data_IF_846718859477
#
_entry.id   IF_846718859477
#
_cell.length_a   1.000
_cell.length_b   1.000
_cell.length_c   1.000
_cell.angle_alpha   90.00
_cell.angle_beta   90.00
_cell.angle_gamma   90.00
#
_symmetry.space_group_name_H-M   'P 1'
#
loop_
_entity.id
_entity.type
_entity.pdbx_description
1 polymer ?
#
# COMPACT_ATOMS: atom_id res chain seq x y z
N UNK A 1 -23.43 -11.76 16.91
CA UNK A 1 -22.76 -12.23 18.01
C UNK A 1 -23.61 -14.30 18.27
N UNK A 2 -24.38 -14.09 17.34
CA UNK A 2 -24.62 -15.65 17.01
C UNK A 2 -24.02 -16.67 15.75
N UNK A 3 -23.46 -15.63 14.95
CA UNK A 3 -22.76 -16.20 14.07
C UNK A 3 -21.48 -17.00 14.42
N UNK A 4 -20.55 -16.31 15.25
CA UNK A 4 -19.35 -17.13 15.84
C UNK A 4 -19.46 -18.38 16.71
N UNK A 5 -20.74 -18.76 16.99
CA UNK A 5 -21.48 -19.92 17.61
C UNK A 5 -21.77 -20.90 17.06
N UNK A 6 -21.60 -20.68 15.39
CA UNK A 6 -21.95 -21.38 14.29
C UNK A 6 -20.99 -22.96 14.24
N UNK A 7 -21.25 -24.04 14.35
CA UNK A 7 -20.11 -24.94 14.54
C UNK A 7 -20.39 -26.13 13.53
N UNK A 8 -21.87 -25.91 12.26
CA UNK A 8 -22.18 -26.41 11.64
C UNK A 8 -21.45 -26.08 9.97
N UNK A 9 -20.70 -25.18 10.07
CA UNK A 9 -20.08 -24.86 8.70
C UNK A 9 -18.83 -24.98 8.92
N UNK A 10 -18.42 -26.39 8.30
CA UNK A 10 -17.02 -27.16 8.63
C UNK A 10 -16.43 -26.51 7.18
N UNK A 11 -16.97 -26.28 6.17
CA UNK A 11 -16.56 -26.32 4.96
C UNK A 11 -16.31 -24.80 4.43
N UNK A 12 -16.46 -23.69 5.30
CA UNK A 12 -16.75 -22.47 5.27
C UNK A 12 -15.31 -21.78 4.95
N UNK A 13 -15.18 -21.24 3.69
CA UNK A 13 -14.18 -21.09 3.31
C UNK A 13 -14.20 -19.11 2.80
N UNK A 14 -15.32 -18.66 2.67
CA UNK A 14 -15.73 -17.34 2.62
C UNK A 14 -16.49 -16.51 3.88
N UNK A 15 -16.28 -15.76 4.73
CA UNK A 15 -16.88 -15.13 5.44
C UNK A 15 -17.09 -13.56 5.13
N UNK A 16 -18.11 -13.00 4.91
CA UNK A 16 -18.05 -11.56 4.56
C UNK A 16 -19.23 -11.15 5.48
N UNK A 17 -18.68 -9.96 6.64
CA UNK A 17 -19.40 -9.10 7.58
C UNK A 17 -19.39 -7.70 7.23
N UNK A 18 -18.56 -7.39 6.04
CA UNK A 18 -18.17 -5.83 6.26
C UNK A 18 -20.00 -5.10 6.58
N UNK A 19 -19.47 -4.17 6.54
CA UNK A 19 -20.77 -3.16 6.79
C UNK A 19 -21.77 -3.24 8.03
N UNK A 20 -21.10 -3.74 9.36
CA UNK A 20 -21.88 -4.47 9.74
C UNK A 20 -21.86 -3.37 11.56
N UNK A 21 -22.13 -3.90 12.80
CA UNK A 21 -22.11 -3.54 13.90
C UNK A 21 -21.61 -4.43 15.00
N UNK A 22 -20.57 -5.07 14.35
CA UNK A 22 -20.41 -6.70 15.34
C UNK A 22 -19.11 -6.13 16.32
N UNK A 23 -18.66 -4.55 16.48
CA UNK A 23 -18.33 -4.38 17.87
C UNK A 23 -16.90 -5.45 18.58
N UNK A 24 -16.35 -5.17 19.44
CA UNK A 24 -15.36 -5.97 19.99
C UNK A 24 -16.01 -7.09 20.39
N UNK A 25 -16.75 -7.20 21.05
CA UNK A 25 -17.84 -8.46 21.74
C UNK A 25 -18.22 -9.51 20.06
N UNK A 26 -18.81 -8.92 19.39
CA UNK A 26 -18.36 -10.06 18.03
C UNK A 26 -17.81 -10.41 17.62
N UNK A 27 -16.68 -9.78 17.37
CA UNK A 27 -15.41 -10.15 16.88
C UNK A 27 -14.91 -11.14 17.99
N UNK A 28 -14.77 -10.85 19.06
CA UNK A 28 -14.55 -12.06 20.12
C UNK A 28 -15.10 -13.61 20.23
N UNK A 29 -16.62 -13.23 19.50
CA UNK A 29 -17.22 -14.51 19.61
C UNK A 29 -17.16 -15.12 18.20
N UNK A 30 -16.55 -14.62 17.32
CA UNK A 30 -16.39 -15.55 15.85
C UNK A 30 -14.89 -15.82 16.32
N UNK A 31 -13.73 -15.05 16.91
CA UNK A 31 -12.30 -15.75 17.12
C UNK A 31 -12.57 -17.08 17.95
N UNK A 32 -13.81 -17.11 19.06
CA UNK A 32 -14.01 -18.54 19.62
C UNK A 32 -14.46 -19.70 18.44
N UNK A 33 -14.86 -19.25 16.97
CA UNK A 33 -15.03 -20.39 16.62
C UNK A 33 -13.49 -21.57 15.84
N UNK A 34 -14.08 -22.38 16.51
CA UNK A 34 -13.02 -23.55 16.25
C UNK A 34 -13.01 -24.39 15.27
N UNK A 35 -14.39 -24.73 14.63
CA UNK A 35 -14.63 -25.29 13.46
C UNK A 35 -14.79 -24.93 12.06
N UNK A 36 -14.54 -23.31 11.95
CA UNK A 36 -13.76 -22.78 10.55
C UNK A 36 -12.40 -23.28 10.02
N UNK A 37 -12.04 -24.70 9.69
CA UNK A 37 -10.93 -24.90 9.58
C UNK A 37 -10.36 -24.98 7.97
N UNK A 38 -11.12 -24.23 7.41
CA UNK A 38 -11.17 -24.03 6.13
C UNK A 38 -11.09 -22.55 5.91
N UNK A 39 -11.76 -21.85 6.64
CA UNK A 39 -11.62 -20.39 6.36
C UNK A 39 -10.21 -19.89 5.83
N UNK A 40 -10.47 -18.81 4.60
CA UNK A 40 -9.50 -18.82 3.52
C UNK A 40 -9.38 -17.25 3.10
N UNK A 41 -10.98 -16.40 3.42
CA UNK A 41 -11.27 -15.11 3.59
C UNK A 41 -12.23 -14.73 4.42
N UNK A 42 -11.54 -13.23 5.30
CA UNK A 42 -12.67 -13.16 5.99
C UNK A 42 -12.63 -11.97 6.13
N UNK A 43 -13.75 -11.18 5.67
CA UNK A 43 -13.68 -9.44 6.02
C UNK A 43 -14.79 -9.27 7.02
N UNK A 44 -14.27 -8.06 7.87
CA UNK A 44 -14.91 -7.62 8.70
C UNK A 44 -14.52 -6.09 8.49
N UNK A 45 -14.27 -5.79 7.12
CA UNK A 45 -14.46 -3.90 7.02
C UNK A 45 -15.48 -3.43 7.95
N UNK A 46 -15.47 -1.91 8.39
CA UNK A 46 -16.68 -0.96 8.72
C UNK A 46 -17.16 -2.27 9.85
N UNK A 47 -17.19 -2.31 11.14
CA UNK A 47 -17.08 -3.00 11.88
C UNK A 47 -17.57 -2.39 13.54
N UNK A 48 -16.52 -1.46 13.96
CA UNK A 48 -16.16 -0.90 15.29
C UNK A 48 -15.60 -2.05 16.14
N UNK A 49 -14.60 -2.91 16.05
CA UNK A 49 -13.86 -3.96 16.50
C UNK A 49 -13.24 -3.29 17.41
N UNK A 50 -12.24 -2.01 17.08
CA UNK A 50 -11.35 -1.84 18.57
C UNK A 50 -10.01 -2.68 18.14
N UNK A 51 -9.48 -2.20 19.29
CA UNK A 51 -8.22 -3.04 19.65
C UNK A 51 -8.54 -4.44 20.26
N UNK A 52 -9.47 -4.00 21.21
CA UNK A 52 -9.86 -4.94 21.99
C UNK A 52 -10.79 -6.74 21.30
N UNK A 53 -11.05 -6.06 20.06
CA UNK A 53 -12.08 -6.89 18.87
C UNK A 53 -10.33 -7.47 17.87
N UNK A 54 -9.60 -6.87 17.63
CA UNK A 54 -8.17 -7.05 17.18
C UNK A 54 -7.41 -8.41 18.37
N UNK A 55 -7.22 -8.14 19.38
CA UNK A 55 -6.98 -8.89 20.50
C UNK A 55 -7.41 -10.15 20.55
N UNK A 56 -9.02 -10.39 20.42
CA UNK A 56 -9.28 -11.46 20.60
C UNK A 56 -9.18 -12.16 19.38
N UNK A 57 -9.70 -11.62 17.84
CA UNK A 57 -9.03 -11.84 16.54
C UNK A 57 -7.88 -12.61 16.56
N UNK A 58 -6.90 -12.20 16.87
CA UNK A 58 -5.48 -12.53 16.98
C UNK A 58 -4.89 -13.95 17.86
N UNK A 59 -5.91 -14.03 18.49
CA UNK A 59 -6.05 -15.44 19.65
C UNK A 59 -6.28 -16.69 18.82
N UNK A 60 -6.89 -16.89 18.01
CA UNK A 60 -7.40 -17.44 17.06
C UNK A 60 -6.63 -18.27 16.43
N UNK A 61 -6.32 -19.83 16.60
CA UNK A 61 -5.57 -20.30 16.12
C UNK A 61 -5.44 -21.44 14.69
N UNK A 62 -7.17 -21.63 14.69
CA UNK A 62 -8.03 -22.39 13.70
C UNK A 62 -7.89 -21.59 12.16
N UNK A 63 -8.36 -20.84 12.15
CA UNK A 63 -8.02 -19.98 11.06
C UNK A 63 -6.43 -20.02 10.11
N UNK A 64 -5.73 -21.50 10.38
CA UNK A 64 -4.32 -21.87 10.00
C UNK A 64 -4.77 -21.51 7.69
N UNK A 65 -5.72 -21.35 7.19
CA UNK A 65 -5.92 -21.56 6.22
C UNK A 65 -5.90 -20.05 5.12
N UNK A 66 -6.15 -18.97 6.47
CA UNK A 66 -6.79 -17.90 5.85
C UNK A 66 -5.44 -17.39 5.15
N UNK A 67 -6.40 -16.77 3.64
CA UNK A 67 -5.27 -15.80 2.80
C UNK A 67 -5.98 -14.44 2.62
N UNK A 68 -7.00 -13.78 3.09
CA UNK A 68 -7.66 -12.25 3.04
C UNK A 68 -8.22 -12.54 4.34
N UNK A 69 -7.51 -11.06 5.08
CA UNK A 69 -8.24 -10.73 5.98
C UNK A 69 -8.27 -9.13 5.72
N UNK A 70 -9.86 -8.80 6.05
CA UNK A 70 -10.19 -7.46 5.29
C UNK A 70 -10.78 -6.59 7.20
N UNK A 71 -9.85 -5.42 7.49
CA UNK A 71 -10.12 -4.38 8.64
C UNK A 71 -10.20 -3.83 8.62
N UNK A 72 -10.24 -2.71 7.47
CA UNK A 72 -10.30 -1.71 7.18
C UNK A 72 -11.59 -0.83 7.83
N UNK A 73 -11.90 0.47 8.38
CA UNK A 73 -12.35 1.38 9.59
C UNK A 73 -12.96 0.26 10.76
N UNK A 74 -12.29 0.43 11.61
CA UNK A 74 -12.19 -0.89 12.70
C UNK A 74 -11.67 -0.03 13.97
N UNK A 75 -11.10 1.11 13.54
CA UNK A 75 -10.63 1.90 14.97
C UNK A 75 -10.27 1.10 15.72
N UNK A 76 -8.84 -0.29 15.29
CA UNK A 76 -7.65 -0.53 15.82
C UNK A 76 -6.85 0.01 16.52
N UNK A 77 -5.91 0.99 16.35
CA UNK A 77 -5.24 1.77 16.75
C UNK A 77 -3.83 1.13 16.30
N UNK A 78 -2.75 1.46 17.36
CA UNK A 78 -1.64 0.93 17.39
C UNK A 78 -1.49 -0.60 18.10
N UNK A 79 -2.33 -0.61 18.90
CA UNK A 79 -2.46 -2.14 19.88
C UNK A 79 -3.01 -2.94 19.16
N UNK A 80 -4.26 -2.39 18.39
CA UNK A 80 -4.45 -3.24 17.66
C UNK A 80 -4.01 -3.98 16.35
N UNK A 81 -3.21 -3.17 15.83
CA UNK A 81 -1.84 -3.67 14.52
C UNK A 81 -0.83 -4.79 15.44
N UNK A 82 -0.51 -4.12 16.65
CA UNK A 82 0.36 -4.72 17.27
C UNK A 82 0.03 -6.38 17.36
N UNK A 83 -1.06 -6.46 18.42
CA UNK A 83 -1.63 -7.62 18.70
C UNK A 83 -1.93 -8.64 17.46
N UNK A 84 -2.42 -8.18 16.31
CA UNK A 84 -2.61 -8.65 15.00
C UNK A 84 -1.15 -9.43 14.17
N UNK A 85 -0.04 -8.02 14.48
CA UNK A 85 1.12 -8.67 14.11
C UNK A 85 1.55 -9.73 15.30
N UNK A 86 1.53 -10.25 16.39
CA UNK A 86 1.92 -11.07 16.91
C UNK A 86 1.06 -12.79 16.32
N UNK A 87 0.03 -12.68 15.64
CA UNK A 87 -0.36 -13.71 15.18
C UNK A 87 0.65 -14.87 14.29
N UNK A 88 1.13 -15.74 14.83
CA UNK A 88 2.07 -16.79 13.94
C UNK A 88 1.18 -17.83 13.44
N UNK A 89 -0.05 -17.84 13.39
CA UNK A 89 -0.94 -19.08 12.94
C UNK A 89 -1.08 -18.67 11.76
N UNK A 90 -1.33 -17.49 10.92
CA UNK A 90 -1.89 -16.82 9.80
C UNK A 90 -0.61 -17.09 8.75
N UNK A 91 0.00 -18.56 8.78
CA UNK A 91 1.19 -18.51 7.80
C UNK A 91 0.77 -18.39 6.33
N UNK A 92 -0.65 -18.74 6.02
CA UNK A 92 -0.62 -18.50 4.47
C UNK A 92 -1.62 -17.31 4.02
N UNK A 93 -1.59 -15.82 5.18
CA UNK A 93 -1.99 -14.68 4.48
C UNK A 93 -1.02 -14.22 3.29
N UNK A 94 -2.03 -13.57 2.30
CA UNK A 94 -1.82 -13.22 1.25
C UNK A 94 -1.89 -11.80 1.15
N UNK A 95 -3.22 -11.49 1.25
CA UNK A 95 -4.06 -9.70 1.56
C UNK A 95 -4.00 -9.48 2.97
N UNK A 96 -3.51 -8.57 3.59
CA UNK A 96 -4.06 -7.57 4.76
C UNK A 96 -4.35 -6.33 4.40
N UNK A 97 -5.58 -6.03 4.85
CA UNK A 97 -6.25 -4.56 4.63
C UNK A 97 -6.87 -4.30 6.14
N UNK A 98 -5.84 -3.05 6.30
CA UNK A 98 -5.77 -2.25 7.54
C UNK A 98 -5.96 -0.63 7.16
N UNK A 99 -6.72 -0.68 6.21
CA UNK A 99 -7.32 0.63 5.64
C UNK A 99 -8.17 2.11 7.11
N UNK A 100 -7.77 2.88 7.04
CA UNK A 100 -8.71 3.59 8.40
C UNK A 100 -8.76 2.78 9.64
N UNK A 101 -7.81 3.01 10.39
CA UNK A 101 -7.56 2.10 11.49
C UNK A 101 -6.89 3.17 12.21
N UNK A 102 -6.10 4.65 12.34
CA UNK A 102 -5.74 4.79 12.88
C UNK A 102 -4.44 4.55 13.55
N UNK A 103 -3.66 3.57 12.50
CA UNK A 103 -2.56 3.05 12.81
C UNK A 103 -1.82 4.64 13.29
N UNK A 104 -0.52 4.63 13.64
CA UNK A 104 0.48 5.39 14.29
C UNK A 104 2.35 4.32 14.35
N UNK A 105 2.92 5.18 14.64
CA UNK A 105 4.60 4.28 14.19
C UNK A 105 4.29 3.49 14.57
N UNK A 106 3.95 3.34 16.10
CA UNK A 106 3.98 1.56 17.20
C UNK A 106 3.26 0.92 16.60
N UNK A 107 2.24 0.70 15.80
CA UNK A 107 1.73 -0.25 14.86
C UNK A 107 2.33 -0.60 13.60
N UNK A 108 2.96 0.37 13.11
CA UNK A 108 3.30 0.32 12.03
C UNK A 108 5.18 -0.61 12.26
N UNK A 109 5.28 -0.17 13.19
CA UNK A 109 6.48 -0.86 14.12
C UNK A 109 6.19 -1.89 14.15
N UNK A 110 5.25 -2.42 15.08
CA UNK A 110 4.93 -3.78 15.06
C UNK A 110 4.70 -4.32 14.17
N UNK A 111 3.66 -4.26 12.63
CA UNK A 111 3.69 -4.97 11.67
C UNK A 111 4.87 -5.24 10.57
N UNK A 112 6.29 -3.88 10.90
CA UNK A 112 7.10 -4.44 10.36
C UNK A 112 7.88 -5.02 10.80
N UNK A 113 7.73 -5.66 11.91
CA UNK A 113 9.05 -6.85 12.44
C UNK A 113 7.73 -8.00 12.78
N UNK A 114 7.16 -7.92 12.06
CA UNK A 114 6.39 -9.29 11.59
C UNK A 114 7.21 -10.67 10.81
N UNK A 115 7.47 -11.51 11.11
CA UNK A 115 8.15 -12.57 9.79
C UNK A 115 7.50 -13.85 9.73
N UNK A 116 6.57 -14.04 10.03
CA UNK A 116 5.52 -15.30 9.99
C UNK A 116 4.69 -15.10 8.45
N UNK A 117 4.56 -13.69 7.98
CA UNK A 117 3.90 -13.58 7.15
C UNK A 117 4.66 -13.32 5.59
N UNK A 118 5.27 -14.56 5.66
CA UNK A 118 5.92 -14.63 4.33
C UNK A 118 5.64 -14.67 3.00
N UNK A 119 4.24 -15.24 2.90
CA UNK A 119 3.07 -15.31 1.58
C UNK A 119 2.33 -13.47 1.47
N UNK A 120 2.85 -12.52 2.06
CA UNK A 120 1.87 -11.89 2.14
C UNK A 120 2.54 -10.89 0.51
N UNK A 121 1.12 -10.84 -0.24
CA UNK A 121 1.51 -9.81 -1.32
C UNK A 121 0.94 -8.82 -1.39
N UNK A 122 -0.14 -8.50 -0.88
CA UNK A 122 -1.17 -7.23 -0.49
C UNK A 122 -1.09 -6.67 0.88
N UNK A 123 -0.31 -5.70 1.00
CA UNK A 123 -0.65 -4.86 2.84
C UNK A 123 -1.23 -3.46 2.08
N UNK A 124 -2.39 -3.20 2.29
CA UNK A 124 -3.05 -1.54 2.67
C UNK A 124 -2.82 -1.50 3.89
N UNK A 125 -2.30 -0.24 4.77
CA UNK A 125 -2.32 0.32 5.36
C UNK A 125 -2.69 2.17 5.28
N UNK A 126 -3.21 2.52 4.05
CA UNK A 126 -3.75 4.26 3.51
C UNK A 126 -4.38 4.63 4.68
N UNK A 127 -4.55 5.76 4.75
CA UNK A 127 -5.48 6.05 5.61
C UNK A 127 -5.30 6.39 6.96
N UNK A 128 -3.48 6.07 7.34
CA UNK A 128 -3.80 6.01 8.80
C UNK A 128 -2.77 7.13 9.03
N UNK A 129 -2.04 6.94 10.46
CA UNK A 129 -1.41 7.85 11.53
C UNK A 129 0.45 7.70 11.07
N UNK A 130 0.67 7.13 10.24
CA UNK A 130 2.33 6.73 10.17
C UNK A 130 2.82 7.58 9.69
N UNK A 131 4.10 8.21 10.20
CA UNK A 131 4.88 8.55 9.66
C UNK A 131 6.11 8.54 9.20
N UNK A 132 7.37 9.19 9.31
CA UNK A 132 8.35 8.75 8.68
C UNK A 132 9.19 7.46 9.89
N UNK A 133 9.26 7.76 10.76
CA UNK A 133 9.16 6.55 11.87
C UNK A 133 8.76 5.26 11.42
N UNK A 134 7.22 5.48 11.29
CA UNK A 134 6.55 4.07 10.85
C UNK A 134 6.86 3.81 9.51
N UNK A 135 7.34 4.56 8.94
CA UNK A 135 7.42 4.21 7.16
C UNK A 135 8.68 3.76 7.51
N UNK A 136 9.53 3.84 7.98
CA UNK A 136 11.24 3.72 8.32
C UNK A 136 11.38 1.92 8.76
N UNK A 137 9.87 1.67 9.87
CA UNK A 137 10.09 0.77 10.46
C UNK A 137 9.18 -0.33 9.50
N UNK A 138 8.28 0.19 8.87
CA UNK A 138 7.95 -0.86 7.90
C UNK A 138 8.94 -1.39 6.04
N UNK A 139 9.59 -0.16 6.06
CA UNK A 139 11.02 -0.43 5.47
C UNK A 139 11.58 -1.55 5.38
N UNK A 140 12.00 -1.72 7.00
CA UNK A 140 12.93 -2.81 7.74
C UNK A 140 12.89 -4.27 7.62
N UNK A 141 11.34 -4.33 7.14
CA UNK A 141 10.69 -5.74 6.87
C UNK A 141 11.58 -6.39 5.80
N UNK A 142 12.23 -7.50 6.07
CA UNK A 142 12.92 -8.31 4.89
C UNK A 142 11.88 -9.70 4.62
N UNK A 143 10.76 -9.64 5.50
CA UNK A 143 10.14 -11.23 5.30
C UNK A 143 9.21 -11.38 4.69
N UNK A 144 8.35 -9.80 4.05
CA UNK A 144 7.43 -9.57 2.85
C UNK A 144 8.31 -9.95 1.07
N UNK A 145 8.80 -11.05 1.14
CA UNK A 145 9.58 -11.45 -0.15
C UNK A 145 8.88 -11.55 -1.03
N UNK A 146 7.68 -11.81 -1.23
CA UNK A 146 6.29 -12.02 -1.89
C UNK A 146 5.32 -10.46 -2.00
N UNK A 147 5.95 -9.65 -1.23
CA UNK A 147 5.00 -8.54 -1.76
C UNK A 147 4.81 -7.95 -3.19
N UNK A 148 3.71 -7.57 -3.61
CA UNK A 148 3.50 -7.30 -4.74
C UNK A 148 2.41 -5.86 -4.67
N UNK A 149 1.89 -5.23 -3.65
CA UNK A 149 0.73 -4.26 -3.31
C UNK A 149 1.40 -4.22 -2.34
N UNK A 150 1.97 -2.36 -2.20
CA UNK A 150 2.32 -1.84 -0.65
C UNK A 150 0.99 -0.60 -0.90
N UNK A 151 0.38 -0.22 -0.47
CA UNK A 151 -0.32 1.05 -0.26
C UNK A 151 -0.27 1.25 1.30
N UNK A 152 -0.26 2.48 1.15
CA UNK A 152 0.49 3.81 1.57
C UNK A 152 -0.11 4.88 2.04
N UNK A 153 -0.93 5.24 0.94
CA UNK A 153 -1.75 7.05 0.85
C UNK A 153 -2.06 7.59 2.08
N UNK A 154 -2.12 8.69 1.93
CA UNK A 154 -2.79 9.46 3.30
C UNK A 154 -2.18 8.84 4.63
N UNK A 155 -0.69 9.20 4.56
CA UNK A 155 -0.04 8.47 5.83
C UNK A 155 1.34 9.57 6.26
N UNK A 156 1.08 10.80 5.76
CA UNK A 156 2.09 11.83 5.79
C UNK A 156 3.12 11.80 6.64
N UNK A 157 4.35 10.53 5.49
CA UNK A 157 5.75 10.11 6.41
C UNK A 157 6.79 11.19 5.26
N UNK A 158 6.31 12.13 4.55
CA UNK A 158 7.10 13.03 3.92
C UNK A 158 8.38 12.19 3.19
N UNK A 159 9.30 13.28 2.86
CA UNK A 159 10.48 12.77 2.38
C UNK A 159 11.08 11.46 3.07
N UNK A 160 11.35 12.00 4.00
CA UNK A 160 12.11 10.84 5.03
C UNK A 160 11.44 9.43 4.82
N UNK A 161 10.18 9.30 5.25
CA UNK A 161 9.96 7.90 4.83
C UNK A 161 9.41 7.19 3.74
N UNK A 162 9.92 8.26 2.41
CA UNK A 162 9.92 8.37 1.24
C UNK A 162 11.41 7.50 1.16
N UNK A 163 12.31 8.12 1.06
CA UNK A 163 14.00 7.72 1.23
C UNK A 163 14.22 6.26 2.05
N UNK A 164 13.28 6.22 3.49
CA UNK A 164 13.60 5.07 4.05
C UNK A 164 12.72 4.13 3.28
N UNK A 165 11.21 3.65 2.69
CA UNK A 165 11.29 3.15 2.10
C UNK A 165 11.97 2.75 0.61
N UNK A 166 12.65 3.34 0.04
CA UNK A 166 13.52 3.62 -1.03
C UNK A 166 15.19 2.67 -0.72
N UNK A 167 14.93 2.43 0.51
CA UNK A 167 16.73 1.37 0.67
C UNK A 167 15.96 0.30 1.35
N UNK A 168 14.94 -0.36 1.05
CA UNK A 168 14.40 -1.55 0.98
C UNK A 168 14.54 -2.51 0.03
N UNK A 169 15.67 -3.21 -0.10
CA UNK A 169 15.75 -3.92 -1.52
C UNK A 169 15.35 -5.63 -1.31
N UNK A 170 14.09 -6.03 -1.01
CA UNK A 170 14.04 -7.35 -0.23
C UNK A 170 12.68 -7.53 -1.18
N UNK A 171 11.85 -6.52 -1.16
CA UNK A 171 10.59 -6.13 -2.12
C UNK A 171 10.37 -6.48 -3.44
N UNK A 172 11.53 -7.40 -4.21
CA UNK A 172 11.69 -7.80 -5.61
C UNK A 172 10.43 -7.92 -6.58
N UNK A 173 9.85 -8.49 -5.73
CA UNK A 173 7.87 -8.65 -6.44
C UNK A 173 7.69 -7.16 -7.05
N UNK A 174 7.45 -6.21 -6.23
CA UNK A 174 6.71 -5.18 -6.13
C UNK A 174 5.97 -4.70 -7.23
N UNK A 175 4.79 -4.66 -7.39
CA UNK A 175 4.09 -4.22 -8.95
C UNK A 175 3.22 -3.24 -8.89
N UNK A 176 2.73 -2.66 -7.36
CA UNK A 176 1.94 -1.74 -7.24
C UNK A 176 2.70 -1.02 -6.15
N UNK A 177 3.30 0.61 -6.23
CA UNK A 177 3.39 1.14 -5.05
C UNK A 177 2.47 2.61 -4.97
N UNK A 178 0.97 2.80 -3.89
CA UNK A 178 0.76 3.98 -3.60
C UNK A 178 1.51 4.60 -2.53
N UNK A 179 1.62 5.69 -2.93
CA UNK A 179 1.91 6.82 -1.75
C UNK A 179 1.66 8.19 -2.41
N UNK A 180 0.49 7.90 -2.68
CA UNK A 180 -0.11 9.49 -2.63
C UNK A 180 -0.85 10.23 -1.47
N UNK A 181 -0.54 11.59 -1.30
CA UNK A 181 -0.76 12.08 -0.08
C UNK A 181 -0.19 12.31 0.95
N UNK A 182 1.18 12.03 0.26
CA UNK A 182 1.94 11.82 1.63
C UNK A 182 3.18 13.23 1.58
N UNK A 183 2.79 14.13 1.10
CA UNK A 183 3.57 15.30 1.19
C UNK A 183 5.59 15.27 0.84
N UNK A 184 5.31 13.86 -0.33
CA UNK A 184 6.75 13.65 -0.71
C UNK A 184 7.01 15.04 -1.64
N UNK A 185 8.20 15.05 -1.45
CA UNK A 185 9.05 16.51 -1.83
C UNK A 185 9.82 15.96 -3.20
N UNK A 186 10.90 16.90 -3.48
CA UNK A 186 12.17 16.52 -4.37
C UNK A 186 13.03 15.19 -4.37
N UNK A 187 13.14 15.18 -2.69
CA UNK A 187 14.44 14.27 -1.79
C UNK A 187 13.43 13.06 -1.89
N UNK A 188 12.10 12.97 -1.18
CA UNK A 188 11.71 11.89 -1.61
C UNK A 188 11.64 11.25 -2.92
N UNK A 189 10.96 11.87 -4.06
CA UNK A 189 11.00 11.28 -5.09
C UNK A 189 12.24 11.26 -5.63
N UNK A 190 13.40 11.79 -5.53
CA UNK A 190 14.74 11.21 -6.07
C UNK A 190 14.91 10.25 -5.12
N UNK A 191 14.64 10.04 -4.01
CA UNK A 191 15.47 8.91 -3.22
C UNK A 191 14.41 7.33 -3.94
N UNK A 192 13.15 7.36 -4.48
CA UNK A 192 12.02 6.60 -4.77
C UNK A 192 12.92 5.84 -6.31
N UNK A 193 13.23 7.15 -6.50
CA UNK A 193 13.48 6.70 -8.15
C UNK A 193 14.90 6.15 -8.56
N UNK A 194 16.10 5.76 -7.26
CA UNK A 194 17.28 5.44 -6.91
C UNK A 194 17.10 4.22 -6.78
N UNK A 195 15.79 3.08 -6.28
CA UNK A 195 15.75 2.22 -5.78
C UNK A 195 16.25 1.17 -7.32
N UNK A 196 17.23 0.16 -6.83
CA UNK A 196 17.57 -0.64 -7.92
C UNK A 196 17.06 -2.04 -8.36
N UNK A 197 15.77 -2.33 -7.03
CA UNK A 197 15.27 -4.05 -7.17
C UNK A 197 13.80 -3.83 -7.40
N UNK A 198 13.01 -2.67 -7.53
CA UNK A 198 11.82 -2.48 -7.84
C UNK A 198 11.48 -2.74 -9.46
N UNK A 199 12.25 -3.65 -9.77
CA UNK A 199 12.47 -3.82 -11.71
C UNK A 199 11.06 -4.26 -12.25
N UNK A 200 9.95 -4.79 -11.37
CA UNK A 200 8.72 -5.41 -11.65
C UNK A 200 7.66 -4.30 -11.42
N UNK A 201 7.78 -3.12 -11.02
CA UNK A 201 6.83 -2.21 -10.81
C UNK A 201 6.39 -1.78 -12.18
N UNK A 202 4.81 -1.54 -11.72
CA UNK A 202 4.27 -1.91 -12.79
C UNK A 202 2.69 -0.24 -12.92
N UNK A 203 3.06 0.51 -11.50
CA UNK A 203 1.77 1.19 -10.98
C UNK A 203 2.65 1.72 -9.68
N UNK A 204 2.86 2.93 -10.14
CA UNK A 204 4.00 3.93 -8.98
C UNK A 204 2.50 5.06 -9.00
N UNK A 205 1.89 5.41 -7.65
CA UNK A 205 1.24 6.38 -7.37
C UNK A 205 1.82 7.42 -6.61
N UNK A 206 2.20 8.35 -7.16
CA UNK A 206 2.93 9.52 -6.75
C UNK A 206 1.87 10.89 -6.39
N UNK A 207 0.42 11.37 -6.52
CA UNK A 207 -0.44 12.23 -6.78
C UNK A 207 -0.67 12.71 -5.33
N UNK A 208 -0.50 13.63 -5.59
CA UNK A 208 -1.17 15.00 -4.55
C UNK A 208 0.06 15.33 -3.05
N UNK A 209 0.96 15.23 -3.94
CA UNK A 209 2.42 15.17 -3.12
C UNK A 209 2.79 16.88 -3.23
N UNK A 210 4.45 17.10 -3.02
CA UNK A 210 4.84 18.08 -2.96
C UNK A 210 6.20 18.46 -3.91
N UNK A 211 6.10 17.09 -5.09
CA UNK A 211 6.93 16.68 -6.18
C UNK A 211 7.60 18.11 -6.83
N UNK A 212 8.49 18.66 -7.11
CA UNK A 212 8.89 19.94 -8.09
C UNK A 212 9.54 19.35 -9.41
N UNK A 213 10.19 20.43 -9.78
CA UNK A 213 10.74 20.19 -11.19
C UNK A 213 12.50 19.17 -11.03
N UNK A 214 12.72 19.48 -9.74
CA UNK A 214 13.56 18.25 -9.11
C UNK A 214 13.04 17.04 -9.37
N UNK A 215 12.27 16.88 -8.28
CA UNK A 215 12.21 15.41 -7.93
C UNK A 215 11.25 14.66 -9.66
N UNK A 216 10.42 15.59 -10.42
CA UNK A 216 10.42 15.22 -11.91
C UNK A 216 11.46 14.34 -12.51
N UNK A 217 12.75 15.33 -12.60
CA UNK A 217 13.87 15.31 -13.38
C UNK A 217 14.30 14.07 -12.99
N UNK A 218 14.32 13.69 -11.63
CA UNK A 218 15.34 12.72 -10.70
C UNK A 218 14.08 11.17 -11.11
N UNK A 219 13.13 11.49 -11.15
CA UNK A 219 11.97 10.77 -11.97
C UNK A 219 12.45 9.97 -13.28
N UNK A 220 12.64 11.08 -13.71
CA UNK A 220 12.77 10.80 -15.03
C UNK A 220 14.36 10.21 -15.76
N UNK A 221 14.84 10.33 -14.71
CA UNK A 221 16.41 9.47 -14.53
C UNK A 221 16.24 8.02 -14.43
N UNK A 222 14.98 7.81 -14.15
CA UNK A 222 14.44 6.24 -13.47
C UNK A 222 15.10 4.99 -14.61
N UNK A 223 15.71 4.35 -14.15
CA UNK A 223 16.16 3.25 -15.82
C UNK A 223 15.73 1.75 -15.47
N UNK A 224 15.23 1.64 -14.17
CA UNK A 224 15.05 0.27 -13.55
C UNK A 224 13.46 0.12 -13.19
N UNK A 225 12.50 1.34 -13.95
CA UNK A 225 11.20 0.29 -13.99
C UNK A 225 10.56 0.30 -15.35
N UNK A 226 11.47 -0.34 -16.05
CA UNK A 226 10.95 -0.63 -17.97
C UNK A 226 9.54 -1.79 -17.86
N UNK A 227 8.99 -1.88 -16.64
CA UNK A 227 7.71 -2.69 -16.36
C UNK A 227 6.81 -1.56 -16.29
N UNK A 228 7.16 -0.13 -15.90
CA UNK A 228 5.67 0.66 -15.61
C UNK A 228 4.84 0.77 -16.65
N UNK A 229 4.08 0.82 -16.28
CA UNK A 229 2.49 1.14 -17.29
C UNK A 229 1.87 2.01 -16.59
N UNK A 230 1.69 2.63 -14.92
CA UNK A 230 0.69 3.59 -14.84
C UNK A 230 1.87 4.71 -13.71
N UNK A 231 2.40 5.79 -14.05
CA UNK A 231 2.63 6.88 -13.39
C UNK A 231 1.78 7.88 -12.73
N UNK A 232 1.41 8.03 -11.31
CA UNK A 232 0.24 8.89 -11.30
C UNK A 232 0.82 10.01 -10.39
N UNK A 233 1.26 11.63 -11.12
CA UNK A 233 1.50 12.52 -10.46
C UNK A 233 0.77 13.42 -10.20
N UNK A 234 -0.82 13.49 -10.28
CA UNK A 234 -1.57 14.38 -10.09
C UNK A 234 -1.55 15.38 -8.74
N UNK A 235 -1.92 16.78 -9.22
CA UNK A 235 -1.77 17.43 -8.07
C UNK A 235 -0.35 17.48 -7.64
N UNK A 236 0.54 18.18 -8.15
CA UNK A 236 1.93 18.06 -8.06
C UNK A 236 2.86 19.80 -8.12
N UNK A 237 3.97 20.09 -7.94
CA UNK A 237 4.56 21.30 -8.27
C UNK A 237 5.43 20.92 -9.78
N UNK A 238 5.36 20.22 -11.01
CA UNK A 238 6.04 19.80 -11.47
C UNK A 238 6.11 21.19 -12.84
N UNK A 239 5.36 21.64 -13.25
CA UNK A 239 5.73 22.47 -14.43
C UNK A 239 6.24 22.25 -15.79
N UNK A 240 6.16 22.93 -16.59
CA UNK A 240 6.75 23.22 -17.54
C UNK A 240 7.86 22.09 -17.94
N UNK A 241 8.52 22.58 -17.36
CA UNK A 241 10.46 21.91 -17.07
C UNK A 241 10.33 20.42 -16.44
N UNK A 242 9.48 20.27 -15.57
CA UNK A 242 9.24 19.12 -15.03
C UNK A 242 9.10 17.80 -15.52
N UNK A 243 7.77 18.74 -16.23
CA UNK A 243 6.95 17.73 -17.56
C UNK A 243 8.35 17.43 -18.80
N UNK A 244 9.02 18.63 -19.26
CA UNK A 244 9.97 18.49 -20.39
C UNK A 244 10.59 17.08 -20.20
N UNK A 245 11.07 16.65 -18.26
CA UNK A 245 12.62 16.03 -17.81
C UNK A 245 11.44 14.58 -18.09
N UNK A 246 10.91 14.39 -17.83
CA UNK A 246 9.74 13.29 -17.47
C UNK A 246 9.36 12.92 -19.32
N UNK A 247 8.96 13.63 -20.34
CA UNK A 247 8.79 13.78 -21.21
C UNK A 247 10.48 12.68 -22.18
N UNK A 248 11.79 13.30 -21.56
CA UNK A 248 13.13 12.48 -22.12
C UNK A 248 13.55 11.23 -21.54
N UNK A 249 12.49 10.93 -20.52
CA UNK A 249 12.65 9.41 -20.74
C UNK A 249 12.50 8.19 -21.71
N UNK A 250 13.13 7.41 -21.65
CA UNK A 250 13.56 6.30 -23.00
C UNK A 250 13.21 4.96 -22.46
N UNK A 251 13.10 4.85 -20.77
CA UNK A 251 13.19 3.41 -20.43
C UNK A 251 11.93 3.07 -20.17
N UNK A 252 10.70 3.63 -20.04
CA UNK A 252 9.34 3.17 -20.02
C UNK A 252 8.65 2.96 -21.36
N UNK A 253 9.22 2.01 -22.13
CA UNK A 253 8.65 1.57 -23.11
C UNK A 253 6.88 1.19 -22.78
N UNK A 254 6.75 0.55 -21.54
CA UNK A 254 5.50 -0.33 -21.30
C UNK A 254 4.54 0.98 -20.81
N UNK A 255 4.42 2.23 -20.53
CA UNK A 255 3.92 3.14 -19.50
C UNK A 255 2.52 3.59 -20.55
N UNK A 256 1.45 3.40 -20.07
CA UNK A 256 0.18 3.07 -20.96
C UNK A 256 -0.11 4.68 -20.20
N UNK A 257 -0.43 4.80 -18.79
CA UNK A 257 -0.61 5.69 -17.82
C UNK A 257 -0.15 6.97 -17.49
N UNK A 258 0.18 7.76 -17.44
CA UNK A 258 0.53 9.28 -17.24
C UNK A 258 -0.04 10.12 -16.54
N UNK A 259 -0.72 10.63 -15.46
CA UNK A 259 -1.20 11.52 -14.97
C UNK A 259 -0.34 12.77 -14.37
N UNK A 260 -0.60 13.75 -14.99
CA UNK A 260 0.15 15.05 -14.66
C UNK A 260 -1.03 16.13 -13.84
N UNK A 261 -2.58 16.14 -14.08
CA UNK A 261 -3.51 16.54 -13.57
C UNK A 261 -3.02 17.65 -12.51
N UNK A 262 -3.10 18.78 -12.42
CA UNK A 262 -2.89 19.84 -11.69
C UNK A 262 -1.62 19.85 -11.05
N UNK A 263 -0.71 20.28 -12.58
CA UNK A 263 0.75 20.26 -12.28
C UNK A 263 1.30 21.63 -12.98
N UNK A 264 0.37 22.80 -13.18
CA UNK A 264 0.46 24.06 -13.60
C UNK A 264 1.62 23.81 -15.19
N UNK A 265 1.74 22.61 -15.98
CA UNK A 265 2.96 22.19 -16.94
C UNK A 265 1.85 23.33 -18.50
N UNK A 266 0.95 23.69 -17.94
CA UNK A 266 1.10 25.11 -19.43
C UNK A 266 0.64 24.08 -20.61
N UNK A 267 0.19 24.23 -21.77
CA UNK A 267 -0.44 24.06 -22.94
C UNK A 267 1.42 23.41 -23.99
N UNK A 268 2.01 24.14 -23.20
CA UNK A 268 3.52 23.82 -24.02
C UNK A 268 4.20 22.50 -23.55
N UNK A 269 3.67 22.19 -22.19
CA UNK A 269 4.05 20.78 -21.06
C UNK A 269 3.73 19.52 -22.09
N UNK A 270 2.09 19.59 -22.25
CA UNK A 270 1.44 18.97 -22.85
C UNK A 270 1.79 18.69 -24.18
N UNK A 271 2.10 18.86 -24.88
CA UNK A 271 2.67 19.28 -26.14
C UNK A 271 4.09 18.47 -26.56
N UNK A 272 4.92 18.50 -25.56
CA UNK A 272 6.42 18.03 -25.47
C UNK A 272 6.40 16.25 -25.74
N UNK A 273 5.63 15.71 -24.45
CA UNK A 273 5.38 14.28 -24.91
C UNK A 273 5.15 13.27 -26.11
N UNK A 274 4.24 14.07 -27.05
CA UNK A 274 4.18 13.95 -28.33
C UNK A 274 5.22 13.46 -29.21
N UNK A 275 6.42 14.17 -28.61
CA UNK A 275 7.56 14.01 -29.28
C UNK A 275 8.47 12.57 -28.81
N UNK A 276 8.02 12.35 -27.62
CA UNK A 276 9.08 10.89 -26.83
C UNK A 276 8.06 9.70 -27.84
N UNK A 277 9.61 8.98 -28.37
CA UNK A 277 9.42 7.74 -29.71
C UNK A 277 9.55 6.58 -28.97
N UNK A 278 9.95 6.32 -27.54
CA UNK A 278 10.18 4.86 -27.17
C UNK A 278 8.72 4.49 -26.18
N UNK A 279 7.85 5.67 -26.26
CA UNK A 279 6.72 5.54 -25.19
C UNK A 279 5.79 4.75 -25.96
N UNK A 280 4.62 3.85 -26.01
CA UNK A 280 3.73 3.41 -26.72
C UNK A 280 3.03 4.91 -27.29
N UNK A 281 2.48 4.93 -29.26
CA UNK A 281 1.07 5.45 -29.18
C UNK A 281 0.27 5.72 -28.78
N UNK A 282 -0.09 4.72 -28.04
CA UNK A 282 -1.80 5.03 -27.53
C UNK A 282 -1.96 5.43 -25.84
N UNK A 283 -0.53 6.10 -25.40
CA UNK A 283 -0.41 6.67 -24.13
C UNK A 283 -1.40 7.59 -23.59
N UNK A 284 -2.19 6.97 -22.31
CA UNK A 284 -2.97 8.16 -21.80
C UNK A 284 -2.44 9.05 -21.54
N UNK A 285 -2.56 10.56 -21.75
CA UNK A 285 -1.95 11.51 -21.12
C UNK A 285 -2.75 13.04 -20.27
N UNK A 286 -2.90 12.35 -18.64
CA UNK A 286 -3.85 13.74 -18.31
C UNK A 286 -3.00 14.84 -17.56
N UNK A 287 -3.85 15.67 -18.25
CA UNK A 287 -3.06 17.36 -18.02
C UNK A 287 -4.23 18.42 -18.18
N UNK A 288 -4.96 18.19 -17.06
CA UNK A 288 -6.25 19.03 -17.07
C UNK A 288 -5.23 20.53 -15.65
N UNK A 289 -5.71 21.52 -16.57
CA UNK A 289 -4.74 22.62 -16.19
C UNK A 289 -5.92 23.27 -14.85
#
# INVERSE_FOLDING_TARGET
>A
AIIGLNTTWINLQTLNLGYNTIGAEGATNLSKNTTWTNLQTLNLGHNKIGAEGATALSKNTTWTKLQTLSLEWNDLGDEGATVLSQNTTWINLQTLNLEYNHIGDKGATALGQNTTWINLQTINLGNNKISSEGATALSQNTAWINLQTLNLHWAFFGDEGATALSRNTTWTKLQTLNLESNKIGDQGATALSQNPTWTNLQTLDLGKNSIGVKGATALSQNTTWTNLQTLALEDNSIYSEGATALSQNTTWTNLQTLDLSYNSIGDGGAAIFKKNQAWPKNICISSHF
#
